data_IF_830253840100
#
_entry.id   IF_830253840100
#
_cell.length_a   1.000
_cell.length_b   1.000
_cell.length_c   1.000
_cell.angle_alpha   90.00
_cell.angle_beta   90.00
_cell.angle_gamma   90.00
#
_symmetry.space_group_name_H-M   'P 1'
#
loop_
_entity.id
_entity.type
_entity.pdbx_description
1 polymer ?
#
# COMPACT_ATOMS: atom_id res chain seq x y z
N UNK A 1 -6.14 9.03 -2.12
CA UNK A 1 -5.17 8.90 -2.72
C UNK A 1 -4.68 7.49 -2.78
N UNK A 2 -3.75 6.69 -4.17
CA UNK A 2 -3.23 5.76 -4.21
C UNK A 2 -1.97 5.83 -4.08
N UNK A 3 -1.07 5.57 -3.52
CA UNK A 3 0.35 5.30 -3.32
C UNK A 3 0.99 3.81 -3.90
N UNK A 4 1.88 3.73 -4.73
CA UNK A 4 2.21 2.27 -5.35
C UNK A 4 4.08 2.81 -5.37
N UNK A 5 4.87 1.66 -5.93
CA UNK A 5 6.06 1.56 -5.89
C UNK A 5 6.14 0.05 -6.26
N UNK A 6 7.26 0.12 -7.34
CA UNK A 6 7.79 -1.33 -8.13
C UNK A 6 9.14 -1.58 -7.06
N UNK A 7 9.03 -1.72 -6.06
CA UNK A 7 10.14 -1.85 -4.98
C UNK A 7 9.92 -2.21 -4.05
N UNK A 8 10.67 -3.36 -3.70
CA UNK A 8 10.31 -4.09 -2.47
C UNK A 8 11.42 -3.55 -0.75
N UNK A 9 11.66 -2.07 -1.20
CA UNK A 9 12.39 -1.10 0.32
C UNK A 9 11.35 -0.56 1.41
N UNK A 10 11.67 -1.35 2.38
CA UNK A 10 10.47 -0.63 3.35
C UNK A 10 10.45 0.44 3.30
N UNK A 11 11.47 1.32 2.99
CA UNK A 11 11.63 2.87 3.34
C UNK A 11 11.00 3.42 2.73
N UNK A 12 10.80 2.84 1.38
CA UNK A 12 9.66 3.77 0.24
C UNK A 12 8.93 2.90 0.38
N UNK A 13 7.98 2.30 0.82
CA UNK A 13 6.83 1.92 1.27
C UNK A 13 6.34 1.64 2.17
N UNK A 14 6.31 0.92 3.23
CA UNK A 14 5.50 0.77 4.43
C UNK A 14 5.66 2.44 5.22
N UNK A 15 7.26 3.03 5.51
CA UNK A 15 7.77 3.78 6.14
C UNK A 15 7.17 5.48 5.76
N UNK A 16 6.86 5.37 3.92
CA UNK A 16 5.85 6.40 3.24
C UNK A 16 4.69 6.52 3.63
N UNK A 17 4.40 5.37 4.00
CA UNK A 17 2.79 4.76 3.99
C UNK A 17 2.26 5.69 4.90
N UNK A 18 2.99 5.00 6.36
CA UNK A 18 2.98 5.30 7.59
C UNK A 18 2.86 7.29 7.82
N UNK A 19 4.11 7.44 6.88
CA UNK A 19 4.58 9.07 7.12
C UNK A 19 3.24 9.94 6.43
N UNK A 20 3.00 9.05 5.48
CA UNK A 20 1.51 10.28 4.52
C UNK A 20 0.45 9.72 5.68
N UNK A 21 0.06 8.85 6.70
CA UNK A 21 -1.01 9.19 7.49
C UNK A 21 -0.85 9.30 8.58
N UNK A 22 0.83 9.65 8.69
CA UNK A 22 0.84 10.92 9.74
C UNK A 22 1.27 12.17 9.45
N UNK A 23 0.90 12.48 8.74
CA UNK A 23 1.14 13.82 7.90
C UNK A 23 0.60 14.61 7.12
N UNK A 24 -0.54 13.84 6.31
CA UNK A 24 -1.56 14.45 5.87
C UNK A 24 -2.76 14.64 6.06
N UNK A 25 -4.06 15.29 6.08
CA UNK A 25 -5.53 14.58 6.42
C UNK A 25 -5.88 13.59 6.05
N UNK A 26 -5.55 12.47 5.93
CA UNK A 26 -6.00 11.20 5.04
C UNK A 26 -6.21 10.14 6.18
N UNK A 27 -6.66 8.95 5.84
CA UNK A 27 -6.95 7.85 6.38
C UNK A 27 -6.64 6.23 5.61
N UNK A 28 -6.28 5.14 6.23
CA UNK A 28 -6.34 3.89 5.40
C UNK A 28 -7.69 3.75 5.01
N UNK A 29 -7.74 3.45 3.67
CA UNK A 29 -9.30 3.18 2.97
C UNK A 29 -8.87 1.59 2.28
N UNK A 30 -9.71 0.47 3.29
CA UNK A 30 -9.48 -0.44 3.20
C UNK A 30 -9.91 -1.37 1.78
N UNK A 31 -9.11 -2.47 0.75
CA UNK A 31 -9.59 -2.91 0.01
C UNK A 31 -10.74 -3.94 0.56
N UNK A 32 -11.30 -3.72 -0.67
CA UNK A 32 -12.45 -4.49 -0.33
C UNK A 32 -12.50 -6.10 -1.64
N UNK A 33 -11.16 -6.18 -2.11
CA UNK A 33 -11.24 -6.97 -3.14
C UNK A 33 -9.66 -8.20 -1.76
N UNK A 34 -10.04 -9.37 -1.63
CA UNK A 34 -9.79 -10.52 -1.09
C UNK A 34 -8.29 -10.78 -2.13
N UNK A 35 -7.97 -10.52 -3.25
CA UNK A 35 -6.65 -10.37 -3.66
C UNK A 35 -5.43 -9.50 -3.21
N UNK A 36 -5.85 -8.25 -2.84
CA UNK A 36 -5.48 -7.36 -2.19
C UNK A 36 -4.88 -7.59 -0.66
N UNK A 37 -5.68 -8.36 -0.30
CA UNK A 37 -6.23 -8.67 1.24
C UNK A 37 -7.08 -7.70 2.02
N UNK A 38 -8.48 -7.98 2.11
CA UNK A 38 -9.90 -7.79 2.18
C UNK A 38 -9.60 -7.38 3.65
N UNK A 39 -9.94 -6.39 4.36
CA UNK A 39 -9.55 -5.06 5.57
C UNK A 39 -8.35 -4.82 5.86
N UNK A 40 -7.39 -4.64 4.53
CA UNK A 40 -6.02 -4.15 4.38
C UNK A 40 -5.90 -2.62 3.63
N UNK A 41 -5.34 -2.01 4.21
CA UNK A 41 -5.64 -0.27 3.18
C UNK A 41 -3.91 -0.05 2.39
N UNK A 42 -3.12 -1.32 2.66
CA UNK A 42 -2.01 -1.74 2.31
C UNK A 42 -1.12 -3.30 1.85
N UNK A 43 -0.51 -3.12 1.03
CA UNK A 43 -0.03 -4.50 0.76
C UNK A 43 1.33 -4.45 -0.32
N UNK A 44 2.30 -5.59 0.10
CA UNK A 44 3.22 -5.58 -1.00
C UNK A 44 3.04 -6.64 -1.48
N UNK A 45 3.46 -6.79 -2.62
CA UNK A 45 3.64 -8.13 -3.63
C UNK A 45 5.30 -8.28 -3.63
N UNK A 46 5.77 -9.40 -3.64
CA UNK A 46 7.36 -9.98 -3.66
C UNK A 46 6.94 -10.58 -5.25
N UNK A 47 8.58 -10.62 -5.53
CA UNK A 47 8.54 -11.04 -6.63
C UNK A 47 8.59 -12.68 -7.17
N UNK A 48 7.53 -12.87 -7.77
CA UNK A 48 7.24 -13.75 -8.04
C UNK A 48 5.27 -14.23 -7.50
N UNK A 49 4.94 -13.01 -6.74
CA UNK A 49 3.58 -13.02 -6.49
C UNK A 49 2.80 -11.97 -7.52
N UNK A 50 1.72 -13.22 -8.34
CA UNK A 50 0.88 -12.45 -9.13
C UNK A 50 1.53 -12.08 -10.52
N UNK A 51 2.65 -13.19 -10.40
CA UNK A 51 3.32 -12.90 -11.92
C UNK A 51 4.13 -11.22 -12.13
N UNK A 52 4.91 -10.86 -10.89
CA UNK A 52 5.22 -9.57 -11.13
C UNK A 52 6.41 -9.36 -9.99
N UNK A 53 7.22 -8.64 -10.52
CA UNK A 53 8.59 -8.62 -10.01
C UNK A 53 9.16 -7.85 -9.07
N UNK A 54 7.84 -7.75 -8.28
CA UNK A 54 7.58 -6.80 -6.66
C UNK A 54 6.97 -5.62 -7.10
N UNK A 55 6.20 -5.18 -5.79
CA UNK A 55 4.91 -4.45 -5.92
C UNK A 55 4.38 -3.82 -4.69
N UNK A 56 4.14 -2.86 -4.72
CA UNK A 56 3.05 -2.11 -3.22
C UNK A 56 2.32 -1.27 -3.67
N UNK A 57 1.54 -1.60 -2.73
CA UNK A 57 0.69 -0.38 -3.07
C UNK A 57 -0.49 -0.29 -1.57
N UNK A 58 -0.84 1.14 -1.60
CA UNK A 58 -2.10 1.87 -0.71
C UNK A 58 -2.35 2.50 -1.08
N UNK A 59 -4.09 2.73 -0.11
CA UNK A 59 -5.10 3.27 -0.78
C UNK A 59 -5.09 4.03 0.67
N UNK A 60 -5.97 5.49 0.25
CA UNK A 60 -6.02 6.35 1.43
C UNK A 60 -7.42 6.81 1.17
N UNK A 61 -8.08 7.84 1.55
CA UNK A 61 -9.29 8.26 1.62
C UNK A 61 -8.75 9.28 2.81
N UNK A 62 -9.41 10.71 1.63
CA UNK A 62 -9.81 12.13 2.86
C UNK A 62 -10.58 11.62 3.97
N UNK A 63 -10.04 12.77 5.16
CA UNK A 63 -11.42 12.48 6.43
C UNK A 63 -12.32 12.83 5.86
#
# INVERSE_FOLDING_TARGET
LMYSTCTISRKENEENADWILKNLPLEGDLFSSDRLGSGLYRKQLLPGEMDTDGFFIAKFRKK
#
